data_IF_194035103155
#
_entry.id   IF_194035103155
#
_cell.length_a   1.000
_cell.length_b   1.000
_cell.length_c   1.000
_cell.angle_alpha   90.00
_cell.angle_beta   90.00
_cell.angle_gamma   90.00
#
_symmetry.space_group_name_H-M   'P 1'
#
loop_
_entity.id
_entity.type
_entity.pdbx_description
1 polymer ?
#
# COMPACT_ATOMS: atom_id res chain seq x y z
N UNK A 1 6.64 26.11 -8.18
CA UNK A 1 5.94 24.89 -8.77
C UNK A 1 6.09 24.71 -7.12
N UNK A 2 4.84 23.98 -7.04
CA UNK A 2 4.79 23.45 -5.05
C UNK A 2 4.79 22.22 -5.48
N UNK A 3 5.30 21.72 -4.19
CA UNK A 3 5.58 19.71 -4.04
C UNK A 3 5.05 19.65 -2.38
N UNK A 4 4.22 18.67 -2.92
CA UNK A 4 3.14 18.35 -1.38
C UNK A 4 4.00 16.84 -1.09
N UNK A 5 4.20 16.90 0.59
CA UNK A 5 4.85 15.90 0.79
C UNK A 5 4.64 15.26 1.76
N UNK A 6 4.27 13.85 1.95
CA UNK A 6 2.69 13.15 3.04
C UNK A 6 3.86 12.95 4.10
N UNK A 7 3.77 13.15 5.26
CA UNK A 7 4.26 12.72 6.22
C UNK A 7 3.46 11.56 6.99
N UNK A 8 3.49 10.33 7.25
CA UNK A 8 2.94 9.62 8.63
C UNK A 8 4.17 9.57 9.47
N UNK A 9 3.79 10.31 10.76
CA UNK A 9 4.41 9.50 12.39
C UNK A 9 3.84 8.63 12.15
N UNK A 10 5.03 7.56 12.16
CA UNK A 10 4.92 5.91 12.89
C UNK A 10 5.33 6.11 14.68
N UNK A 11 4.36 6.56 15.32
CA UNK A 11 5.10 6.46 16.73
C UNK A 11 5.11 4.91 17.26
N UNK A 12 5.92 4.36 17.61
CA UNK A 12 5.77 2.63 18.40
C UNK A 12 4.90 2.61 19.55
N UNK A 13 4.17 2.19 19.31
CA UNK A 13 3.61 1.87 20.71
C UNK A 13 2.30 2.89 20.95
N UNK A 14 1.68 4.03 20.53
CA UNK A 14 0.32 4.59 20.64
C UNK A 14 -0.48 3.74 20.34
N UNK A 15 -1.32 3.31 20.77
CA UNK A 15 -2.74 2.65 21.03
C UNK A 15 -3.80 3.80 20.90
N UNK A 16 -4.70 3.78 19.73
CA UNK A 16 -5.55 4.40 18.34
C UNK A 16 -6.51 4.89 19.79
N UNK A 17 -6.36 6.56 20.02
CA UNK A 17 -6.98 7.50 20.20
C UNK A 17 -7.68 8.61 18.82
N UNK A 18 -8.71 8.14 18.34
CA UNK A 18 -8.87 9.19 17.68
C UNK A 18 -9.55 10.49 18.19
N UNK A 19 -8.46 11.55 17.78
CA UNK A 19 -8.03 12.77 18.18
C UNK A 19 -9.24 13.80 16.98
N UNK A 20 -10.13 14.07 17.02
CA UNK A 20 -10.81 14.97 16.17
C UNK A 20 -10.21 16.49 16.36
N UNK A 21 -8.91 16.56 16.23
CA UNK A 21 -8.45 18.29 15.73
C UNK A 21 -8.40 18.32 14.52
N UNK A 22 -8.85 19.60 14.31
CA UNK A 22 -8.88 20.35 12.80
C UNK A 22 -7.41 20.01 12.38
N UNK A 23 -7.33 20.88 11.22
CA UNK A 23 -6.48 20.68 10.41
C UNK A 23 -5.46 22.01 10.90
N UNK A 24 -4.73 21.64 11.86
CA UNK A 24 -3.28 22.31 12.75
C UNK A 24 -2.46 21.94 11.13
N UNK A 25 -2.59 23.57 10.26
CA UNK A 25 -1.74 23.21 9.24
C UNK A 25 -0.07 23.69 9.67
N UNK A 26 0.60 23.23 10.70
CA UNK A 26 1.87 23.76 11.37
C UNK A 26 2.69 22.40 11.52
N UNK A 27 2.69 20.98 11.18
CA UNK A 27 3.60 20.36 11.56
C UNK A 27 5.10 21.62 10.96
N UNK A 28 5.93 22.44 11.78
CA UNK A 28 6.84 22.71 11.59
C UNK A 28 8.25 22.49 10.94
N UNK A 29 8.04 21.45 10.27
CA UNK A 29 9.39 20.50 9.41
C UNK A 29 9.48 21.48 8.60
N UNK A 30 10.97 21.88 8.32
CA UNK A 30 11.61 22.20 7.67
C UNK A 30 11.92 21.79 6.02
N UNK A 31 11.44 21.84 5.24
CA UNK A 31 12.18 21.19 4.28
C UNK A 31 12.58 21.86 2.86
N UNK A 32 13.98 20.99 2.62
CA UNK A 32 14.69 21.64 1.17
C UNK A 32 15.27 20.55 0.07
N UNK A 33 14.81 21.03 -0.96
CA UNK A 33 15.30 20.36 -2.16
C UNK A 33 16.65 20.91 -2.62
N UNK A 34 17.27 20.34 -2.79
CA UNK A 34 18.98 20.65 -3.60
C UNK A 34 18.71 18.73 -5.03
N UNK A 35 19.80 19.59 -6.10
CA UNK A 35 20.06 18.65 -7.09
C UNK A 35 20.78 17.86 -6.57
N UNK A 36 20.32 16.25 -7.07
CA UNK A 36 21.03 14.89 -6.59
C UNK A 36 22.19 14.94 -7.18
N UNK A 37 23.22 15.30 -6.80
CA UNK A 37 24.65 14.31 -7.05
C UNK A 37 24.68 13.03 -7.43
N UNK A 38 24.68 12.46 -8.65
CA UNK A 38 24.99 10.67 -8.95
C UNK A 38 26.41 10.77 -9.01
N UNK A 39 26.61 9.81 -7.95
CA UNK A 39 27.98 9.31 -8.03
C UNK A 39 28.01 7.76 -8.13
N UNK A 40 29.13 7.09 -8.14
CA UNK A 40 29.09 5.63 -8.41
C UNK A 40 28.09 4.70 -7.94
N UNK A 41 27.75 5.04 -6.65
CA UNK A 41 26.92 4.09 -6.14
C UNK A 41 25.36 4.42 -5.57
N UNK A 42 25.43 5.20 -6.63
CA UNK A 42 23.76 5.30 -6.89
C UNK A 42 23.62 5.24 -8.87
N UNK A 43 24.56 5.08 -9.78
CA UNK A 43 24.42 5.12 -10.84
C UNK A 43 23.56 4.43 -11.70
N UNK A 44 23.55 3.03 -11.05
CA UNK A 44 22.80 1.88 -11.23
C UNK A 44 21.58 2.27 -11.42
N UNK A 45 20.89 2.87 -10.51
CA UNK A 45 19.91 2.88 -10.16
C UNK A 45 19.59 4.46 -10.81
N UNK A 46 19.99 5.69 -11.21
CA UNK A 46 19.98 6.53 -11.82
C UNK A 46 20.06 6.18 -13.39
N UNK A 47 20.93 5.28 -13.74
CA UNK A 47 20.40 4.99 -15.66
C UNK A 47 19.38 3.88 -15.53
N UNK A 48 18.55 3.43 -14.25
CA UNK A 48 17.19 2.64 -14.75
C UNK A 48 15.97 3.67 -14.64
N UNK A 49 16.14 4.55 -13.45
CA UNK A 49 15.11 5.71 -13.43
C UNK A 49 14.94 6.94 -14.48
N UNK A 50 16.40 7.16 -14.76
CA UNK A 50 16.16 8.21 -15.75
C UNK A 50 15.22 8.43 -16.98
N UNK A 51 15.37 7.11 -17.84
CA UNK A 51 14.63 7.06 -18.61
C UNK A 51 13.20 7.22 -18.53
N UNK A 52 12.67 7.04 -17.30
CA UNK A 52 11.46 7.28 -17.16
C UNK A 52 10.86 8.74 -17.11
N UNK A 53 11.85 9.86 -16.78
CA UNK A 53 11.83 11.05 -16.34
C UNK A 53 12.24 11.98 -17.60
N UNK A 54 12.01 11.98 -18.67
CA UNK A 54 12.22 12.52 -19.46
C UNK A 54 12.41 14.17 -19.24
N UNK A 55 13.58 15.63 -19.34
CA UNK A 55 13.43 16.45 -19.30
C UNK A 55 12.87 17.06 -18.08
N UNK A 56 13.79 16.09 -16.87
CA UNK A 56 13.58 16.27 -15.55
C UNK A 56 15.07 15.77 -14.64
N UNK A 57 15.27 16.33 -13.52
CA UNK A 57 16.75 15.58 -13.17
C UNK A 57 16.00 15.58 -11.29
N UNK A 58 16.99 14.71 -10.74
CA UNK A 58 16.45 14.23 -9.74
C UNK A 58 16.95 15.09 -8.44
N UNK A 59 15.93 15.37 -7.71
CA UNK A 59 16.32 16.57 -6.55
C UNK A 59 15.91 15.42 -5.24
N UNK A 60 17.35 15.75 -4.31
CA UNK A 60 17.33 15.49 -2.63
C UNK A 60 16.34 15.73 -1.79
N UNK A 61 15.09 15.81 -1.64
CA UNK A 61 14.69 16.30 -0.08
C UNK A 61 15.48 15.76 1.11
N UNK A 62 15.10 16.62 1.76
CA UNK A 62 15.80 16.97 2.85
C UNK A 62 15.28 17.80 4.07
N UNK A 63 14.46 17.09 5.22
CA UNK A 63 13.35 17.90 6.30
C UNK A 63 14.48 17.83 7.50
N UNK A 64 13.67 18.19 8.49
CA UNK A 64 15.00 18.81 9.89
C UNK A 64 14.89 17.41 10.22
N UNK A 65 14.73 16.30 9.93
CA UNK A 65 15.50 15.15 10.53
C UNK A 65 16.46 13.93 9.44
N UNK A 66 16.97 14.86 8.29
CA UNK A 66 17.43 14.29 7.62
C UNK A 66 16.86 14.13 6.45
N UNK A 67 17.70 13.33 5.08
CA UNK A 67 17.43 12.52 3.93
C UNK A 67 15.74 12.13 4.20
N UNK A 68 14.76 12.89 3.63
CA UNK A 68 13.40 12.33 3.19
C UNK A 68 13.34 11.26 1.84
N UNK A 69 13.35 11.97 1.02
CA UNK A 69 13.48 11.02 -0.61
C UNK A 69 14.08 11.89 -1.81
N UNK A 70 13.50 11.30 -2.53
CA UNK A 70 13.89 12.10 -4.40
C UNK A 70 12.98 11.93 -5.14
N UNK A 71 12.44 13.58 -5.64
CA UNK A 71 11.78 13.70 -6.55
C UNK A 71 11.87 14.09 -7.80
N UNK A 72 11.27 13.84 -9.09
CA UNK A 72 11.80 14.06 -10.52
C UNK A 72 11.74 15.77 -10.65
N UNK A 73 12.19 16.84 -11.26
CA UNK A 73 11.83 18.05 -10.81
C UNK A 73 12.25 18.56 -12.53
N UNK A 74 11.41 19.49 -13.47
CA UNK A 74 11.98 19.92 -15.01
C UNK A 74 13.64 20.21 -14.83
N UNK A 75 14.49 20.07 -15.68
CA UNK A 75 15.66 20.47 -15.53
C UNK A 75 15.89 22.36 -15.16
N UNK A 76 14.94 22.95 -15.44
CA UNK A 76 15.22 24.39 -15.62
C UNK A 76 14.58 24.65 -14.25
N UNK A 77 14.40 24.08 -13.48
CA UNK A 77 13.71 24.09 -12.03
C UNK A 77 14.55 25.05 -11.29
N UNK A 78 14.30 26.26 -10.99
CA UNK A 78 15.63 26.78 -9.87
C UNK A 78 15.24 26.57 -8.66
N UNK A 79 16.19 26.86 -7.44
CA UNK A 79 15.92 26.17 -6.23
C UNK A 79 14.84 27.08 -5.67
N UNK A 80 14.92 28.32 -5.87
CA UNK A 80 14.06 29.39 -4.95
C UNK A 80 12.71 29.18 -5.78
N UNK A 81 12.03 28.57 -7.06
CA UNK A 81 10.73 28.74 -7.49
C UNK A 81 10.27 27.01 -6.54
N UNK A 82 11.20 26.44 -6.03
CA UNK A 82 10.36 25.01 -4.82
C UNK A 82 10.09 25.64 -3.75
N UNK A 83 8.41 25.17 -3.60
CA UNK A 83 7.93 25.40 -2.44
C UNK A 83 7.61 23.97 -1.93
N UNK A 84 8.30 23.60 -0.47
CA UNK A 84 7.85 22.39 -0.15
C UNK A 84 6.67 22.19 0.77
N UNK A 85 6.01 21.50 0.68
CA UNK A 85 4.40 21.81 1.81
C UNK A 85 4.32 19.79 2.35
N UNK A 86 4.47 19.98 3.75
CA UNK A 86 4.47 19.10 4.44
C UNK A 86 2.78 19.00 4.67
N UNK A 87 2.18 18.15 4.44
CA UNK A 87 1.37 17.63 4.97
C UNK A 87 1.27 16.77 5.95
N UNK A 88 0.10 16.57 6.68
CA UNK A 88 0.09 14.82 7.33
C UNK A 88 -0.56 13.88 6.40
N UNK A 89 0.45 13.27 6.25
CA UNK A 89 -0.47 12.22 5.35
C UNK A 89 -1.13 10.69 6.41
N UNK A 90 -2.90 10.76 6.18
CA UNK A 90 -3.17 10.08 6.72
C UNK A 90 -2.89 8.46 6.79
N UNK A 91 -2.99 8.56 8.10
CA UNK A 91 -1.98 7.04 8.43
C UNK A 91 -3.10 6.05 7.78
N UNK A 92 -2.25 5.39 7.06
CA UNK A 92 -2.99 3.93 6.38
C UNK A 92 -3.46 3.15 8.10
N UNK A 93 -4.41 2.66 8.30
CA UNK A 93 -4.82 1.54 9.28
C UNK A 93 -4.63 0.53 8.30
N UNK A 94 -3.89 -0.49 8.86
CA UNK A 94 -3.23 -1.57 8.15
C UNK A 94 -4.94 -2.74 8.11
N UNK A 95 -5.61 -2.32 10.10
CA UNK A 95 -6.80 -3.07 9.78
C UNK A 95 -7.76 -2.78 8.73
N UNK A 96 -8.06 -1.16 8.63
CA UNK A 96 -8.72 -0.79 7.33
C UNK A 96 -8.94 -1.63 5.97
N UNK A 97 -7.56 -2.05 5.63
CA UNK A 97 -6.40 -2.18 4.05
C UNK A 97 -7.50 -3.86 4.36
N UNK A 98 -7.18 -4.45 5.28
CA UNK A 98 -6.78 -5.55 5.70
C UNK A 98 -8.38 -6.13 5.29
N UNK A 99 -9.22 -5.37 6.09
CA UNK A 99 -11.34 -5.27 5.76
C UNK A 99 -11.57 -5.19 4.69
N UNK A 100 -10.72 -4.22 3.99
CA UNK A 100 -11.51 -3.98 2.17
C UNK A 100 -11.25 -5.02 1.25
N UNK A 101 -9.73 -6.04 1.57
CA UNK A 101 -8.90 -6.55 0.67
C UNK A 101 -10.30 -7.98 1.01
N UNK A 102 -10.97 -8.43 2.21
CA UNK A 102 -12.02 -9.55 2.50
C UNK A 102 -12.57 -9.17 1.51
N UNK A 103 -13.30 -7.94 1.34
CA UNK A 103 -14.74 -8.12 0.48
C UNK A 103 -14.46 -7.86 -0.87
N UNK A 104 -12.82 -8.02 -1.39
CA UNK A 104 -12.71 -8.29 -2.47
C UNK A 104 -12.06 -9.71 -3.07
N UNK A 105 -12.28 -10.57 -1.52
CA UNK A 105 -11.46 -11.80 -2.23
C UNK A 105 -12.70 -12.81 -3.35
N UNK A 106 -11.91 -13.43 -3.73
CA UNK A 106 -12.94 -14.05 -5.01
C UNK A 106 -13.39 -15.25 -3.78
N UNK A 107 -14.39 -15.62 -3.75
CA UNK A 107 -15.19 -16.94 -2.87
C UNK A 107 -14.38 -17.75 -3.93
N UNK A 108 -14.35 -19.16 -3.96
CA UNK A 108 -13.89 -20.39 -4.34
C UNK A 108 -15.31 -21.05 -4.59
N UNK A 109 -15.25 -21.69 -5.79
CA UNK A 109 -16.54 -22.64 -7.03
C UNK A 109 -16.62 -23.49 -5.76
N UNK A 110 -17.57 -23.92 -4.92
CA UNK A 110 -17.58 -25.26 -4.43
C UNK A 110 -18.84 -25.95 -4.94
N UNK A 111 -18.45 -27.05 -5.34
CA UNK A 111 -19.78 -28.03 -5.88
C UNK A 111 -19.72 -29.24 -4.71
N UNK A 112 -20.40 -29.22 -4.28
CA UNK A 112 -21.59 -30.57 -3.47
C UNK A 112 -21.04 -32.03 -4.66
N UNK A 113 -20.52 -33.28 -5.18
CA UNK A 113 -20.88 -34.20 -5.12
C UNK A 113 -21.88 -35.19 -4.75
N UNK A 114 -22.60 -36.03 -5.00
CA UNK A 114 -23.65 -36.69 -4.37
C UNK A 114 -23.56 -38.21 -5.27
N UNK A 115 -24.03 -39.22 -4.77
CA UNK A 115 -24.25 -40.66 -5.08
C UNK A 115 -24.51 -41.67 -4.12
N UNK A 116 -25.76 -42.18 -4.93
CA UNK A 116 -26.37 -41.81 -5.66
C UNK A 116 -27.05 -41.00 -6.21
N UNK A 117 -27.33 -40.49 -7.59
CA UNK A 117 -28.23 -39.12 -7.85
C UNK A 117 -30.06 -39.39 -6.95
N UNK A 118 -30.55 -38.12 -7.17
CA UNK A 118 -31.78 -38.15 -6.50
C UNK A 118 -33.01 -39.13 -6.72
N UNK A 119 -33.37 -40.15 -5.69
CA UNK A 119 -34.62 -40.71 -6.60
C UNK A 119 -34.63 -41.99 -6.12
N UNK A 120 -33.11 -42.62 -5.60
CA UNK A 120 -33.45 -43.66 -5.51
C UNK A 120 -33.60 -43.20 -3.58
N UNK A 121 -34.64 -44.36 -2.67
CA UNK A 121 -34.20 -44.33 -0.80
C UNK A 121 -33.58 -45.82 -0.51
N UNK A 122 -33.55 -45.46 0.75
CA UNK A 122 -32.76 -46.71 1.56
C UNK A 122 -31.39 -46.96 0.79
N UNK A 123 -30.60 -46.50 0.17
CA UNK A 123 -29.28 -46.61 0.01
C UNK A 123 -28.28 -45.98 0.43
N UNK A 124 -27.19 -46.23 0.76
CA UNK A 124 -26.07 -45.06 1.47
C UNK A 124 -25.28 -44.73 0.09
N UNK A 125 -25.47 -43.36 1.10
CA UNK A 125 -25.09 -42.19 -0.34
C UNK A 125 -23.91 -41.13 0.75
N UNK A 126 -22.84 -40.87 -0.51
CA UNK A 126 -21.88 -40.53 -0.33
C UNK A 126 -21.60 -39.14 -1.14
N UNK A 127 -21.00 -38.28 -0.11
CA UNK A 127 -20.88 -36.70 0.08
C UNK A 127 -19.48 -36.19 -0.84
N UNK A 128 -19.01 -35.36 -1.55
CA UNK A 128 -17.48 -34.81 -1.57
C UNK A 128 -17.52 -33.54 -2.15
N UNK A 129 -16.67 -32.90 -1.74
CA UNK A 129 -16.25 -31.44 -2.18
C UNK A 129 -15.48 -31.00 -3.41
N UNK A 130 -15.40 -30.15 -4.40
CA UNK A 130 -14.88 -30.21 -5.32
C UNK A 130 -14.85 -28.81 -5.63
N UNK A 131 -13.72 -28.06 -6.32
CA UNK A 131 -13.55 -26.95 -6.28
C UNK A 131 -12.47 -26.09 -5.33
N UNK A 132 -12.44 -26.43 -3.99
CA UNK A 132 -11.92 -26.29 -2.75
C UNK A 132 -11.31 -27.24 -2.33
N UNK A 133 -9.51 -26.90 -2.23
CA UNK A 133 -8.97 -27.96 -1.75
C UNK A 133 -8.51 -27.88 0.05
N UNK A 134 -8.78 -26.21 0.55
CA UNK A 134 -8.97 -26.32 1.88
C UNK A 134 -7.14 -25.39 2.35
N UNK A 135 -6.24 -25.25 0.91
CA UNK A 135 -5.87 -23.78 1.23
C UNK A 135 -5.92 -22.91 1.65
N UNK A 136 -5.40 -21.74 2.06
CA UNK A 136 -5.49 -20.60 2.59
C UNK A 136 -4.94 -19.91 0.99
N UNK A 137 -6.40 -18.71 1.38
CA UNK A 137 -6.18 -17.84 0.27
C UNK A 137 -5.34 -16.65 1.03
N UNK A 138 -4.60 -16.06 -0.41
CA UNK A 138 -3.71 -14.71 -0.14
C UNK A 138 -3.81 -13.87 -1.05
N UNK A 139 -4.60 -12.62 -0.35
CA UNK A 139 -4.49 -11.33 -1.05
C UNK A 139 -3.47 -10.44 -0.74
N UNK A 140 -3.17 -9.58 -1.09
CA UNK A 140 -2.45 -8.54 -0.45
C UNK A 140 -2.77 -7.22 -1.51
N UNK A 141 -2.74 -5.83 -0.70
CA UNK A 141 -2.74 -4.91 -1.57
C UNK A 141 -1.98 -3.65 -0.69
N UNK A 142 -1.28 -2.58 -1.51
CA UNK A 142 -0.07 -1.86 -1.28
C UNK A 142 -1.49 -0.25 -1.23
N UNK A 143 -1.23 0.61 0.15
CA UNK A 143 -1.62 1.94 0.33
C UNK A 143 -0.47 2.55 1.14
N UNK A 144 -0.76 4.19 0.16
CA UNK A 144 0.49 4.99 1.32
C UNK A 144 1.95 4.38 1.05
N UNK A 145 2.46 3.25 0.93
CA UNK A 145 3.65 2.76 1.00
C UNK A 145 4.07 1.57 1.84
N UNK A 146 2.49 1.26 2.40
CA UNK A 146 2.71 -0.06 3.35
C UNK A 146 1.71 -0.80 2.34
N UNK A 147 2.78 -2.24 2.33
CA UNK A 147 1.81 -3.74 1.79
C UNK A 147 1.74 -4.39 2.94
N UNK A 148 0.26 -4.73 2.51
CA UNK A 148 -0.76 -5.19 3.64
C UNK A 148 -0.69 -6.66 2.70
N UNK A 149 -0.32 -8.18 3.91
CA UNK A 149 -0.46 -9.32 3.39
C UNK A 149 -1.74 -9.95 4.29
N UNK A 150 -3.13 -10.20 3.28
CA UNK A 150 -3.63 -11.39 4.18
C UNK A 150 -3.95 -12.42 4.02
N UNK A 151 -3.56 -13.38 4.98
CA UNK A 151 -4.28 -14.88 4.91
C UNK A 151 -5.39 -15.17 5.84
N UNK A 152 -5.97 -15.80 4.48
CA UNK A 152 -7.87 -16.23 4.91
C UNK A 152 -7.88 -17.32 4.98
N UNK A 153 -8.35 -17.94 5.85
CA UNK A 153 -8.90 -19.76 5.99
C UNK A 153 -10.49 -18.91 6.14
N UNK A 154 -11.11 -19.82 4.93
CA UNK A 154 -12.58 -20.22 4.64
C UNK A 154 -12.87 -21.23 6.43
N UNK A 155 -13.73 -20.72 7.04
CA UNK A 155 -14.65 -21.73 8.31
C UNK A 155 -15.77 -22.12 8.33
N UNK A 156 -16.22 -21.52 7.41
CA UNK A 156 -17.92 -22.46 6.57
C UNK A 156 -18.35 -21.30 5.81
N UNK A 157 -19.35 -22.60 4.99
CA UNK A 157 -20.05 -21.75 3.71
C UNK A 157 -21.27 -21.77 4.46
N UNK A 158 -22.36 -20.84 3.88
CA UNK A 158 -24.06 -21.00 3.93
C UNK A 158 -24.61 -20.36 2.72
N UNK A 159 -25.53 -21.13 1.98
CA UNK A 159 -25.86 -20.90 1.28
C UNK A 159 -27.75 -20.65 1.75
#
# INVERSE_FOLDING_TARGET
MTIYIAVSETSPGSSTESSSGGPDTSSGWSCTADVMNIGNATREWFEQEAPLHPGEAPWAVRCDNGFFGIVWLPIDTAPADIDIVVVQGDSVDPATVAAELLDHVPVPDIVIGVNPTTGLVAVPSWFWIEGYDGSPIVASDTLGGVTVEVEITPTGYRW
#
